data_IF_011853487563
#
_entry.id   IF_011853487563
#
_cell.length_a   1.000
_cell.length_b   1.000
_cell.length_c   1.000
_cell.angle_alpha   90.00
_cell.angle_beta   90.00
_cell.angle_gamma   90.00
#
_symmetry.space_group_name_H-M   'P 1'
#
loop_
_entity.id
_entity.type
_entity.pdbx_description
1 polymer ?
#
# COMPACT_ATOMS: atom_id res chain seq x y z
N UNK A 1 -30.40 26.53 -3.78
CA UNK A 1 -29.48 25.35 -3.32
C UNK A 1 -28.58 25.33 -3.52
N UNK A 2 -27.34 25.75 -3.63
CA UNK A 2 -26.08 25.82 -4.40
C UNK A 2 -25.29 24.51 -3.86
N UNK A 3 -24.93 23.50 -5.49
CA UNK A 3 -24.18 22.71 -4.71
C UNK A 3 -22.98 22.44 -3.93
N UNK A 4 -22.79 21.99 -2.26
CA UNK A 4 -21.94 21.83 -2.26
C UNK A 4 -20.60 21.76 -2.71
N UNK A 5 -19.32 21.76 -3.09
CA UNK A 5 -18.53 21.38 -3.43
C UNK A 5 -18.10 19.82 -3.34
N UNK A 6 -18.01 18.83 -4.47
CA UNK A 6 -17.84 17.84 -3.62
C UNK A 6 -16.28 18.11 -3.18
N UNK A 7 -15.89 17.26 -2.26
CA UNK A 7 -14.78 16.90 -2.03
C UNK A 7 -13.93 16.73 -2.61
N UNK A 8 -13.00 16.79 -2.98
CA UNK A 8 -12.32 16.27 -3.85
C UNK A 8 -11.05 15.99 -2.65
N UNK A 9 -11.45 15.10 -2.22
CA UNK A 9 -10.36 13.66 -1.38
C UNK A 9 -9.25 13.04 -2.45
N UNK A 10 -8.44 14.14 -2.79
CA UNK A 10 -7.32 13.63 -3.38
C UNK A 10 -7.30 12.16 -2.45
N UNK A 11 -7.81 11.09 -2.80
CA UNK A 11 -7.31 9.56 -1.78
C UNK A 11 -6.11 8.84 -2.05
N UNK A 12 -5.52 9.29 -1.02
CA UNK A 12 -3.97 9.25 -0.77
C UNK A 12 -3.78 7.60 -0.40
N UNK A 13 -2.98 7.16 -1.26
CA UNK A 13 -2.64 5.59 -0.64
C UNK A 13 -2.03 5.72 0.58
N UNK A 14 -2.31 4.52 1.36
CA UNK A 14 -2.08 4.29 2.98
C UNK A 14 -0.81 3.32 2.58
N UNK A 15 -0.17 2.93 3.59
CA UNK A 15 0.84 1.99 3.96
C UNK A 15 0.78 1.36 5.43
N UNK A 16 0.11 -0.10 5.44
CA UNK A 16 -0.32 -0.75 6.87
C UNK A 16 1.06 -1.32 6.67
N UNK A 17 2.53 -1.42 7.53
CA UNK A 17 2.90 -2.17 8.16
C UNK A 17 3.15 -2.77 8.84
N UNK A 18 3.19 -4.75 9.33
CA UNK A 18 3.52 -5.58 10.12
C UNK A 18 5.12 -6.28 10.24
N UNK A 19 5.17 -6.14 11.37
CA UNK A 19 6.19 -6.45 12.22
C UNK A 19 6.14 -7.43 13.08
N UNK A 20 6.75 -8.97 12.86
CA UNK A 20 6.07 -10.43 13.67
C UNK A 20 5.10 -10.01 14.62
N UNK A 21 4.20 -9.86 13.80
CA UNK A 21 2.70 -10.07 13.73
C UNK A 21 2.34 -8.58 14.57
N UNK A 22 2.38 -7.50 14.63
CA UNK A 22 2.93 -6.26 15.41
C UNK A 22 2.08 -5.55 14.41
N UNK A 23 1.02 -4.32 13.89
CA UNK A 23 0.89 -3.92 13.55
C UNK A 23 0.72 -2.52 13.48
N UNK A 24 1.59 -1.46 13.09
CA UNK A 24 1.99 -0.65 13.23
C UNK A 24 0.85 0.17 12.71
N UNK A 25 1.24 1.84 13.30
CA UNK A 25 -0.03 2.47 12.86
C UNK A 25 0.18 2.90 11.29
N UNK A 26 -0.65 3.23 10.74
CA UNK A 26 -0.60 2.88 8.91
C UNK A 26 -0.29 4.51 8.71
N UNK A 27 0.79 4.97 7.73
CA UNK A 27 1.10 5.57 7.12
C UNK A 27 0.74 6.44 5.28
N UNK A 28 -0.12 7.61 5.91
CA UNK A 28 -0.31 8.23 4.58
C UNK A 28 0.60 8.10 3.57
N UNK A 29 1.26 7.80 2.22
CA UNK A 29 2.14 7.45 1.42
C UNK A 29 1.44 8.48 0.15
N UNK A 30 2.93 9.18 -0.71
CA UNK A 30 2.07 9.65 -2.07
C UNK A 30 1.84 8.27 -3.04
N UNK A 31 1.28 8.78 -4.07
CA UNK A 31 1.25 7.53 -5.19
C UNK A 31 2.73 7.19 -5.82
N UNK A 32 3.66 8.07 -6.28
CA UNK A 32 4.58 7.94 -6.79
C UNK A 32 5.73 7.17 -5.65
N UNK A 33 5.50 7.65 -4.45
CA UNK A 33 6.61 6.56 -3.56
C UNK A 33 5.72 5.13 -3.27
N UNK A 34 4.90 4.74 -3.36
CA UNK A 34 4.55 3.73 -3.42
C UNK A 34 4.34 2.96 -4.71
N UNK A 35 4.45 3.08 -5.69
CA UNK A 35 4.59 2.61 -6.65
C UNK A 35 6.47 2.39 -7.08
N UNK A 36 6.76 3.65 -6.25
CA UNK A 36 8.64 3.11 -6.29
C UNK A 36 8.79 1.52 -5.34
N UNK A 37 8.14 2.05 -4.64
CA UNK A 37 8.50 0.97 -3.64
C UNK A 37 8.04 -0.63 -4.23
N UNK A 38 7.11 -0.84 -4.92
CA UNK A 38 6.62 -1.96 -5.16
C UNK A 38 7.22 -2.13 -6.31
N UNK A 39 7.16 -1.39 -7.47
CA UNK A 39 8.67 -1.58 -8.54
C UNK A 39 10.24 -2.11 -7.68
N UNK A 40 10.45 -1.10 -6.25
CA UNK A 40 11.93 -1.92 -6.02
C UNK A 40 11.87 -2.95 -5.66
N UNK A 41 10.32 -3.54 -5.07
CA UNK A 41 10.43 -4.75 -4.24
C UNK A 41 10.03 -5.97 -5.37
N UNK A 42 9.32 -5.84 -6.63
CA UNK A 42 9.50 -6.37 -7.77
C UNK A 42 11.00 -6.88 -8.36
N UNK A 43 11.69 -6.25 -8.36
CA UNK A 43 13.19 -6.02 -8.54
C UNK A 43 14.01 -6.73 -7.37
N UNK A 44 13.74 -6.93 -6.07
CA UNK A 44 14.07 -7.40 -5.21
C UNK A 44 14.39 -9.06 -4.41
N UNK A 45 14.68 -10.31 -5.78
CA UNK A 45 14.00 -11.17 -5.32
C UNK A 45 14.84 -12.26 -3.48
N UNK A 46 16.49 -11.36 -3.31
CA UNK A 46 17.04 -11.32 -2.57
C UNK A 46 16.22 -10.78 -1.16
N UNK A 47 15.46 -10.01 -0.75
CA UNK A 47 14.58 -9.18 -0.18
C UNK A 47 13.71 -9.16 -0.16
N UNK A 48 12.36 -9.39 -0.93
CA UNK A 48 11.35 -9.66 -0.74
C UNK A 48 10.98 -11.00 -1.58
N UNK A 49 9.89 -12.18 -0.63
CA UNK A 49 9.93 -13.64 -0.86
C UNK A 49 8.45 -13.53 -1.94
N UNK A 50 7.76 -12.12 -1.72
CA UNK A 50 6.11 -12.29 -2.53
C UNK A 50 6.10 -11.01 -2.80
N UNK A 51 5.37 -10.51 -3.96
CA UNK A 51 4.63 -9.20 -4.04
C UNK A 51 2.90 -9.70 -4.61
N UNK A 52 2.16 -9.30 -4.21
CA UNK A 52 1.02 -10.02 -4.38
C UNK A 52 -0.33 -8.45 -4.70
N UNK A 53 -1.10 -8.85 -6.04
CA UNK A 53 -2.00 -7.65 -5.93
C UNK A 53 -2.96 -7.90 -6.58
N UNK A 54 -4.10 -7.36 -5.87
CA UNK A 54 -5.30 -7.57 -5.53
C UNK A 54 -6.66 -6.79 -5.83
N UNK A 55 -7.61 -6.59 -6.59
CA UNK A 55 -8.36 -5.33 -7.06
C UNK A 55 -9.63 -5.96 -6.23
N UNK A 56 -9.46 -4.48 -5.34
CA UNK A 56 -11.40 -4.75 -4.33
C UNK A 56 -11.93 -3.48 -4.91
N UNK A 57 -13.38 -3.51 -4.11
CA UNK A 57 -14.34 -2.45 -3.83
C UNK A 57 -14.44 -1.89 -2.15
N UNK A 58 -13.94 -1.06 -1.16
CA UNK A 58 -14.09 -0.80 -0.80
C UNK A 58 -15.66 -1.30 -0.15
N UNK A 59 -15.55 -1.11 1.46
CA UNK A 59 -17.14 -1.24 2.34
C UNK A 59 -18.07 -0.08 2.00
N UNK A 60 -16.90 1.05 1.47
CA UNK A 60 -17.62 2.49 1.04
C UNK A 60 -17.86 2.30 -0.68
N UNK A 61 -17.81 1.53 -1.31
CA UNK A 61 -17.94 1.47 -2.40
C UNK A 61 -16.73 1.89 -3.64
N UNK A 62 -15.81 2.01 -2.34
CA UNK A 62 -14.37 3.30 -3.08
C UNK A 62 -13.40 1.93 -4.16
N UNK A 63 -13.22 1.95 -5.33
CA UNK A 63 -12.37 0.98 -6.20
C UNK A 63 -11.08 1.48 -5.60
N UNK A 64 -10.04 0.30 -5.34
CA UNK A 64 -8.90 0.02 -4.28
C UNK A 64 -8.42 -1.17 -5.24
N UNK A 65 -6.81 -1.04 -5.25
CA UNK A 65 -5.71 -2.12 -5.48
C UNK A 65 -5.14 -2.53 -4.12
N UNK A 66 -5.09 -3.42 -3.74
CA UNK A 66 -4.43 -3.67 -2.29
C UNK A 66 -3.05 -4.29 -2.69
N UNK A 67 -1.72 -3.82 -2.33
CA UNK A 67 -0.31 -4.56 -2.83
C UNK A 67 0.07 -5.32 -1.57
N UNK A 68 0.18 -6.16 -1.30
CA UNK A 68 0.66 -7.29 -0.53
C UNK A 68 2.39 -7.53 -0.80
N UNK A 69 3.06 -7.20 0.15
CA UNK A 69 4.36 -7.25 -0.30
C UNK A 69 5.35 -8.18 1.13
N UNK A 70 5.35 -9.29 1.06
CA UNK A 70 6.34 -10.18 2.23
C UNK A 70 7.92 -10.09 1.90
N UNK A 71 8.73 -9.64 3.03
CA UNK A 71 10.11 -9.68 2.89
C UNK A 71 10.56 -10.72 3.28
N UNK A 72 11.66 -10.56 2.54
CA UNK A 72 12.73 -12.25 3.16
C UNK A 72 13.04 -12.33 4.44
N UNK A 73 12.59 -12.87 5.85
CA UNK A 73 13.09 -13.06 6.76
C UNK A 73 14.88 -12.96 7.20
N UNK A 74 14.86 -12.29 8.23
CA UNK A 74 16.84 -12.00 8.89
C UNK A 74 17.26 -10.79 7.73
N UNK A 75 16.41 -9.98 6.96
CA UNK A 75 16.55 -8.26 6.48
C UNK A 75 17.22 -7.69 7.49
N UNK A 76 15.95 -7.58 8.43
CA UNK A 76 16.06 -6.43 9.46
C UNK A 76 16.44 -7.85 11.28
N UNK A 77 17.51 -6.78 11.73
CA UNK A 77 17.87 -7.74 12.64
C UNK A 77 16.75 -7.95 13.92
N UNK A 78 17.26 -8.99 14.79
CA UNK A 78 15.61 -9.08 15.34
C UNK A 78 14.34 -9.31 14.86
N UNK A 79 14.38 -9.80 13.71
CA UNK A 79 13.13 -9.45 13.59
C UNK A 79 13.20 -10.90 12.33
N UNK A 80 11.54 -11.25 12.66
CA UNK A 80 11.31 -12.56 11.70
C UNK A 80 10.89 -12.35 10.32
N UNK A 81 9.62 -11.89 10.37
CA UNK A 81 8.78 -11.13 9.41
C UNK A 81 8.64 -9.60 9.52
N UNK A 82 8.23 -9.34 8.15
CA UNK A 82 8.35 -8.04 7.78
C UNK A 82 7.23 -8.06 6.50
N UNK A 83 5.85 -7.56 6.54
CA UNK A 83 4.72 -7.48 5.71
C UNK A 83 4.47 -5.91 5.91
N UNK A 84 4.60 -5.33 4.37
CA UNK A 84 3.46 -4.28 3.63
C UNK A 84 2.69 -4.33 3.09
N UNK A 85 1.60 -3.63 3.03
CA UNK A 85 0.30 -3.57 2.53
C UNK A 85 -0.11 -2.25 1.93
N UNK A 86 0.11 -1.99 1.05
CA UNK A 86 -0.35 -0.93 0.42
C UNK A 86 -1.68 -0.79 -0.40
N UNK A 87 -2.98 0.21 0.45
CA UNK A 87 -3.93 0.21 0.08
C UNK A 87 -4.36 1.68 -1.22
N UNK A 88 -4.48 1.23 -2.10
CA UNK A 88 -4.18 2.33 -3.10
C UNK A 88 -5.21 2.52 -3.59
N UNK A 89 -5.98 3.69 -3.40
CA UNK A 89 -7.30 4.27 -4.25
C UNK A 89 -6.77 4.26 -6.53
N UNK A 90 -8.27 3.59 -6.91
CA UNK A 90 -7.92 3.10 -8.15
C UNK A 90 -7.60 4.67 -8.77
N UNK A 91 -8.68 5.78 -8.12
CA UNK A 91 -8.67 6.90 -8.78
C UNK A 91 -6.88 7.88 -8.69
N UNK A 92 -6.36 7.85 -7.80
CA UNK A 92 -5.07 7.88 -7.59
C UNK A 92 -4.38 7.85 -8.53
N UNK A 93 -4.93 6.31 -9.13
CA UNK A 93 -3.13 5.78 -10.42
C UNK A 93 -3.79 6.21 -11.69
N UNK A 94 -5.20 6.94 -11.85
CA UNK A 94 -5.46 7.54 -12.79
C UNK A 94 -4.47 8.79 -13.26
N UNK A 95 -4.60 9.49 -11.90
CA UNK A 95 -4.21 11.03 -11.63
C UNK A 95 -2.24 11.18 -11.83
N UNK A 96 -1.72 10.52 -12.57
CA UNK A 96 0.14 10.35 -12.28
C UNK A 96 0.41 10.79 -13.63
#
# INVERSE_FOLDING_TARGET
MSPSPARSTTQHPTLHTQVDGMNYRPDPITVIATLSHIRSARKSPKSVDAVNVYAFTSRDGIPLHVVYIHHVPGRWDGVREVIDVYEIPTAALTDL
#
